data_IF_086350011201
#
_entry.id   IF_086350011201
#
_cell.length_a   1.000
_cell.length_b   1.000
_cell.length_c   1.000
_cell.angle_alpha   90.00
_cell.angle_beta   90.00
_cell.angle_gamma   90.00
#
_symmetry.space_group_name_H-M   'P 1'
#
loop_
_entity.id
_entity.type
_entity.pdbx_description
1 polymer ?
#
# COMPACT_ATOMS: atom_id res chain seq x y z
N UNK A 1 -17.68 -14.03 10.98
CA UNK A 1 -16.77 -14.05 10.09
C UNK A 1 -17.22 -15.06 9.02
N UNK A 2 -17.32 -16.46 9.49
CA UNK A 2 -17.36 -17.16 8.30
C UNK A 2 -18.57 -17.58 7.50
N UNK A 3 -19.75 -17.15 8.12
CA UNK A 3 -20.66 -17.12 7.24
C UNK A 3 -21.28 -16.18 6.17
N UNK A 4 -20.68 -15.36 6.90
CA UNK A 4 -20.04 -13.52 5.67
C UNK A 4 -19.42 -14.01 4.68
N UNK A 5 -18.38 -14.58 4.70
CA UNK A 5 -17.55 -14.52 3.76
C UNK A 5 -18.31 -15.79 3.18
N UNK A 6 -18.99 -16.89 3.42
CA UNK A 6 -19.06 -18.19 2.57
C UNK A 6 -20.41 -17.45 1.60
N UNK A 7 -21.19 -16.32 2.51
CA UNK A 7 -22.42 -15.73 1.68
C UNK A 7 -21.96 -15.03 0.76
N UNK A 8 -20.98 -14.47 0.52
CA UNK A 8 -20.53 -13.01 -0.46
C UNK A 8 -19.82 -14.41 -1.49
N UNK A 9 -19.08 -15.10 -1.41
CA UNK A 9 -19.02 -15.90 -2.59
C UNK A 9 -20.06 -16.38 -3.04
N UNK A 10 -21.07 -17.30 -2.03
CA UNK A 10 -22.30 -17.34 -2.84
C UNK A 10 -22.94 -16.49 -3.80
N UNK A 11 -22.81 -15.35 -3.11
CA UNK A 11 -23.63 -14.18 -4.25
C UNK A 11 -22.91 -14.40 -5.62
N UNK A 12 -21.38 -14.57 -5.55
CA UNK A 12 -20.89 -14.96 -6.85
C UNK A 12 -19.63 -13.91 -7.33
N UNK A 13 -19.21 -13.34 -6.04
CA UNK A 13 -17.54 -12.32 -5.53
C UNK A 13 -16.80 -12.91 -5.92
N UNK A 14 -15.77 -12.70 -6.28
CA UNK A 14 -14.66 -13.62 -6.96
C UNK A 14 -13.26 -12.87 -6.26
N UNK A 15 -13.62 -11.76 -5.45
CA UNK A 15 -12.54 -10.85 -4.65
C UNK A 15 -13.16 -10.28 -3.63
N UNK A 16 -12.39 -10.53 -2.27
CA UNK A 16 -13.04 -10.12 -0.88
C UNK A 16 -11.89 -9.52 -0.87
N UNK A 17 -12.14 -7.92 -0.66
CA UNK A 17 -11.14 -7.42 -0.10
C UNK A 17 -11.19 -6.88 2.28
N UNK A 18 -10.90 -7.90 2.71
CA UNK A 18 -11.00 -7.32 4.52
C UNK A 18 -10.54 -6.64 4.76
N UNK A 19 -10.95 -5.43 5.24
CA UNK A 19 -10.12 -4.11 5.57
C UNK A 19 -10.37 -4.19 7.55
N UNK A 20 -9.25 -3.94 8.27
CA UNK A 20 -9.84 -3.14 9.83
C UNK A 20 -9.87 -4.71 10.81
N UNK A 21 -9.92 -5.50 9.73
CA UNK A 21 -10.70 -6.91 10.31
C UNK A 21 -9.95 -7.33 11.82
N UNK A 22 -8.17 -6.84 11.44
CA UNK A 22 -7.44 -7.29 12.30
C UNK A 22 -7.52 -6.14 13.51
N UNK A 23 -8.12 -5.03 13.70
CA UNK A 23 -7.95 -3.99 14.07
C UNK A 23 -9.11 -4.12 15.27
N UNK A 24 -10.40 -4.92 14.27
CA UNK A 24 -11.41 -4.89 15.06
C UNK A 24 -11.14 -5.91 16.39
N UNK A 25 -10.43 -7.13 16.03
CA UNK A 25 -9.68 -7.82 17.43
C UNK A 25 -9.98 -7.32 18.45
N UNK A 26 -9.03 -5.91 18.22
CA UNK A 26 -8.29 -5.36 19.33
C UNK A 26 -9.96 -4.19 20.03
N UNK A 27 -10.70 -4.36 19.28
CA UNK A 27 -11.92 -2.81 19.89
C UNK A 27 -11.59 -1.76 19.36
N UNK A 28 -10.46 -1.50 18.87
CA UNK A 28 -9.90 -0.15 18.76
C UNK A 28 -9.42 0.46 17.67
N UNK A 29 -8.87 1.39 17.27
CA UNK A 29 -8.06 1.71 16.11
C UNK A 29 -7.43 3.22 16.63
N UNK A 30 -6.17 2.52 15.22
CA UNK A 30 -5.39 4.10 14.96
C UNK A 30 -3.78 3.77 15.93
N UNK A 31 -3.71 5.02 16.89
CA UNK A 31 -2.94 5.46 17.90
C UNK A 31 -3.39 4.64 19.23
N UNK A 32 -4.23 4.70 19.07
CA UNK A 32 -5.12 4.29 20.28
C UNK A 32 -4.82 3.05 20.66
N UNK A 33 -5.09 2.17 19.67
CA UNK A 33 -4.79 0.49 19.79
C UNK A 33 -3.16 0.05 20.21
N UNK A 34 -2.21 1.01 20.07
CA UNK A 34 -0.46 0.88 20.16
C UNK A 34 -0.33 1.09 21.92
N UNK A 35 -1.10 1.99 22.47
CA UNK A 35 -0.97 1.57 24.13
C UNK A 35 -1.38 0.63 25.05
N UNK A 36 -2.49 0.25 24.31
CA UNK A 36 -3.58 -0.93 24.86
C UNK A 36 -3.03 -2.25 24.82
N UNK A 37 -2.38 -2.59 23.48
CA UNK A 37 -1.62 -3.58 23.19
C UNK A 37 -0.66 -3.81 24.11
N UNK A 38 0.00 -2.83 24.36
CA UNK A 38 1.20 -2.85 25.47
C UNK A 38 0.91 -2.77 27.19
N UNK A 39 -0.04 -2.45 26.84
CA UNK A 39 -0.74 -2.25 28.53
C UNK A 39 -0.37 -3.52 29.27
N UNK A 40 -0.35 -3.33 30.44
CA UNK A 40 0.07 -4.33 31.54
C UNK A 40 -1.42 -4.66 31.91
N UNK A 41 -1.92 -6.64 31.79
CA UNK A 41 -2.94 -6.63 32.26
C UNK A 41 -4.24 -6.85 31.27
N UNK A 42 -3.55 -6.16 29.78
CA UNK A 42 -4.66 -6.41 28.31
C UNK A 42 -4.19 -7.89 28.17
N UNK A 43 -5.15 -8.55 27.71
CA UNK A 43 -4.76 -10.20 26.75
C UNK A 43 -6.30 -10.62 26.50
N UNK A 44 -6.15 -11.27 25.33
CA UNK A 44 -7.63 -12.21 24.67
C UNK A 44 -8.16 -12.62 25.84
N UNK A 45 -9.69 -12.83 25.26
CA UNK A 45 -10.11 -13.72 26.22
C UNK A 45 -9.72 -15.67 26.62
N UNK A 46 -9.16 -15.91 25.25
CA UNK A 46 -8.35 -17.05 25.23
C UNK A 46 -7.36 -16.84 25.91
N UNK A 47 -6.51 -16.96 26.80
CA UNK A 47 -5.49 -17.19 27.32
C UNK A 47 -4.47 -18.67 26.88
N UNK A 48 -5.10 -19.30 26.38
CA UNK A 48 -4.03 -20.54 26.01
C UNK A 48 -3.20 -20.29 24.83
N UNK A 49 -3.59 -19.19 23.56
CA UNK A 49 -2.77 -18.97 22.80
C UNK A 49 -2.48 -17.06 22.75
N UNK A 50 -1.31 -17.15 22.10
CA UNK A 50 -1.15 -15.95 21.79
C UNK A 50 -1.42 -15.11 21.09
N UNK A 51 -1.16 -14.06 20.92
CA UNK A 51 -2.22 -13.15 19.75
C UNK A 51 -1.86 -13.27 18.39
N UNK A 52 -0.65 -13.73 18.52
CA UNK A 52 -0.51 -14.04 16.81
C UNK A 52 -0.78 -15.25 16.63
N UNK A 53 -1.26 -16.21 17.18
CA UNK A 53 -2.12 -17.46 16.42
C UNK A 53 -3.28 -16.89 16.78
N UNK A 54 -3.92 -16.01 17.66
CA UNK A 54 -5.66 -15.29 17.58
C UNK A 54 -5.70 -15.05 16.16
N UNK A 55 -4.67 -14.31 16.21
CA UNK A 55 -4.49 -13.12 14.42
C UNK A 55 -4.63 -14.36 13.51
N UNK A 56 -3.75 -15.10 13.38
CA UNK A 56 -3.42 -16.43 11.85
C UNK A 56 -5.04 -16.74 12.32
N UNK A 57 -5.83 -17.36 13.92
CA UNK A 57 -7.09 -17.83 13.09
C UNK A 57 -7.93 -17.05 12.67
N UNK A 58 -7.90 -16.00 12.50
CA UNK A 58 -9.23 -14.90 12.09
C UNK A 58 -8.81 -15.26 10.44
N UNK A 59 -7.74 -15.16 9.71
CA UNK A 59 -6.87 -15.51 8.67
C UNK A 59 -7.09 -16.05 8.22
N UNK A 60 -6.92 -17.58 8.61
CA UNK A 60 -7.29 -18.91 8.31
C UNK A 60 -8.63 -19.16 8.32
N UNK A 61 -9.67 -18.39 9.31
CA UNK A 61 -11.13 -18.48 9.03
C UNK A 61 -12.10 -17.42 7.86
N UNK A 62 -11.19 -16.75 7.64
CA UNK A 62 -11.36 -15.76 5.98
C UNK A 62 -11.36 -16.44 4.96
N UNK A 63 -9.62 -17.59 5.20
CA UNK A 63 -9.28 -17.83 3.60
C UNK A 63 -10.41 -19.46 3.42
N UNK A 64 -10.80 -20.32 4.38
CA UNK A 64 -11.53 -21.38 4.60
C UNK A 64 -12.42 -20.94 4.10
N UNK A 65 -13.60 -20.22 4.57
CA UNK A 65 -14.28 -19.89 4.15
C UNK A 65 -14.82 -18.68 2.50
N UNK A 66 -13.90 -18.62 1.98
CA UNK A 66 -12.95 -17.70 0.49
C UNK A 66 -13.30 -19.05 -0.21
N UNK A 67 -12.44 -20.34 0.33
CA UNK A 67 -11.12 -21.05 -0.84
C UNK A 67 -12.52 -21.92 -1.72
N UNK A 68 -14.13 -22.20 -0.65
CA UNK A 68 -14.85 -23.04 -1.33
C UNK A 68 -15.49 -22.72 -2.81
N UNK A 69 -15.94 -21.21 -3.13
CA UNK A 69 -16.14 -20.41 -3.86
C UNK A 69 -14.83 -19.69 -4.92
N UNK A 70 -13.94 -20.20 -4.58
CA UNK A 70 -12.42 -19.94 -5.81
C UNK A 70 -12.44 -18.25 -5.16
N UNK A 71 -13.30 -17.56 -4.60
CA UNK A 71 -12.92 -16.37 -4.11
C UNK A 71 -11.54 -15.72 -3.88
N UNK A 72 -11.12 -14.89 -4.51
CA UNK A 72 -9.58 -14.30 -3.87
C UNK A 72 -9.65 -13.42 -2.89
N UNK A 73 -8.16 -13.51 -1.95
CA UNK A 73 -8.63 -12.56 -0.70
C UNK A 73 -7.07 -11.38 -0.58
N UNK A 74 -8.10 -10.09 -0.81
CA UNK A 74 -7.29 -8.90 -0.36
C UNK A 74 -7.03 -8.77 0.88
N UNK A 75 -5.86 -8.67 1.87
CA UNK A 75 -5.70 -8.01 3.04
C UNK A 75 -5.28 -6.79 2.81
N UNK A 76 -5.98 -6.01 3.74
CA UNK A 76 -6.02 -4.75 4.13
C UNK A 76 -5.73 -4.01 5.79
N UNK A 77 -4.87 -3.74 6.28
CA UNK A 77 -4.73 -3.18 7.87
C UNK A 77 -4.91 -4.24 8.29
N UNK A 78 -3.34 -5.52 8.18
CA UNK A 78 -3.48 -6.67 8.48
C UNK A 78 -1.99 -6.34 9.02
N UNK A 79 -1.64 -7.67 9.80
CA UNK A 79 -0.29 -8.03 10.20
C UNK A 79 0.62 -8.57 9.10
N UNK A 80 0.90 -8.25 7.94
CA UNK A 80 0.92 -9.17 7.41
C UNK A 80 1.79 -10.31 6.86
N UNK A 81 2.81 -10.50 7.92
CA UNK A 81 3.34 -11.41 8.01
C UNK A 81 2.85 -13.05 8.29
N UNK A 82 1.53 -12.65 9.35
CA UNK A 82 0.83 -13.28 10.05
C UNK A 82 -0.32 -13.77 8.67
N UNK A 83 -0.57 -13.27 7.68
CA UNK A 83 -1.50 -14.02 6.35
C UNK A 83 -0.30 -14.51 5.66
N UNK A 84 0.73 -14.59 5.33
CA UNK A 84 1.34 -15.64 4.40
C UNK A 84 0.82 -17.05 4.06
N UNK A 85 0.49 -17.17 3.12
CA UNK A 85 -0.25 -17.95 2.55
C UNK A 85 -1.51 -18.39 2.85
N UNK A 86 -2.25 -17.27 3.53
CA UNK A 86 -3.61 -17.18 3.49
C UNK A 86 -4.32 -15.97 3.49
N UNK A 87 -3.60 -15.25 2.51
CA UNK A 87 -4.21 -14.10 1.79
C UNK A 87 -3.60 -14.51 -0.19
N UNK A 88 -4.22 -13.84 -0.63
CA UNK A 88 -3.71 -14.02 -2.32
C UNK A 88 -2.83 -12.63 -2.41
N UNK A 89 -3.20 -11.76 -2.56
CA UNK A 89 -3.03 -9.98 -2.20
C UNK A 89 -3.44 -9.48 -0.56
N UNK A 90 -2.06 -8.81 -0.71
CA UNK A 90 -2.21 -7.73 0.66
C UNK A 90 -1.62 -6.54 0.70
N UNK A 91 -2.21 -5.23 0.74
CA UNK A 91 -2.08 -4.14 0.86
C UNK A 91 -0.26 -3.78 2.19
N UNK A 92 0.01 -3.29 1.06
CA UNK A 92 1.71 -2.94 2.24
C UNK A 92 1.36 -1.80 3.18
N UNK A 93 0.76 -0.62 2.39
CA UNK A 93 1.21 0.61 2.81
C UNK A 93 -0.24 1.47 2.99
N UNK A 94 -0.23 2.13 3.63
CA UNK A 94 -1.69 3.24 3.91
C UNK A 94 -2.00 4.03 2.55
N UNK A 95 -3.10 4.37 2.21
CA UNK A 95 -4.19 5.29 1.12
C UNK A 95 -3.32 6.19 0.51
N UNK A 96 -2.85 5.77 -1.05
CA UNK A 96 -1.99 6.38 -1.84
C UNK A 96 -3.13 7.43 -2.13
N UNK A 97 -4.23 7.13 -2.37
CA UNK A 97 -5.78 8.48 -2.82
C UNK A 97 -5.68 9.19 -3.77
N UNK A 98 -4.51 9.21 -4.62
CA UNK A 98 -4.25 10.33 -5.84
C UNK A 98 -4.51 11.85 -5.25
N UNK A 99 -4.60 12.07 -4.09
CA UNK A 99 -4.73 14.05 -3.60
C UNK A 99 -3.63 14.20 -3.31
N UNK A 100 -2.69 13.55 -2.77
CA UNK A 100 -1.01 14.44 -2.32
C UNK A 100 -0.32 12.89 -2.69
N UNK A 101 0.82 13.94 -3.59
CA UNK A 101 2.05 13.49 -4.03
C UNK A 101 3.11 12.95 -2.93
N UNK A 102 3.13 13.38 -2.00
CA UNK A 102 4.05 12.91 -1.03
C UNK A 102 3.40 11.58 -0.09
N UNK A 103 2.16 11.38 -0.32
CA UNK A 103 1.43 10.44 0.37
C UNK A 103 1.67 9.42 -0.05
N UNK A 104 1.80 9.35 -1.80
CA UNK A 104 2.12 8.54 -2.90
C UNK A 104 3.23 7.87 -2.28
N UNK A 105 4.29 8.83 -2.88
CA UNK A 105 5.83 8.56 -2.37
C UNK A 105 5.83 7.63 -0.64
N UNK A 106 5.32 8.13 0.25
CA UNK A 106 5.46 7.35 1.19
C UNK A 106 5.03 6.22 1.47
N UNK A 107 3.74 5.86 1.04
CA UNK A 107 2.91 4.77 1.34
C UNK A 107 2.63 3.91 0.11
N UNK A 108 2.73 4.42 -1.30
CA UNK A 108 3.14 3.62 -2.34
C UNK A 108 4.62 3.57 -2.87
N UNK A 109 5.64 4.26 -3.15
CA UNK A 109 6.91 4.34 -4.05
C UNK A 109 7.78 3.26 -2.86
N UNK A 110 7.84 4.24 -1.13
CA UNK A 110 8.37 3.59 -0.07
C UNK A 110 8.04 2.21 0.28
N UNK A 111 6.93 1.91 0.45
CA UNK A 111 6.43 0.57 1.09
C UNK A 111 6.73 -0.52 -0.36
N UNK A 112 6.57 0.33 -1.33
CA UNK A 112 6.68 -0.78 -2.38
C UNK A 112 7.92 -1.74 -2.80
N UNK A 113 8.97 -0.25 -2.26
CA UNK A 113 10.68 -1.01 -2.19
C UNK A 113 10.83 -1.85 -1.34
N UNK A 114 10.05 -1.30 0.15
CA UNK A 114 10.93 -2.18 0.96
C UNK A 114 10.13 -3.54 1.20
N UNK A 115 9.10 -3.44 0.90
CA UNK A 115 7.82 -5.21 1.15
C UNK A 115 8.28 -5.90 -0.45
N UNK A 116 9.33 -5.38 -1.23
CA UNK A 116 8.88 -6.04 -2.72
C UNK A 116 9.67 -7.64 -2.20
N UNK A 117 10.28 -8.00 -1.14
CA UNK A 117 11.16 -9.34 -0.75
C UNK A 117 9.71 -10.55 -0.08
N UNK A 118 8.36 -9.56 0.15
CA UNK A 118 7.13 -10.76 0.70
C UNK A 118 6.91 -10.77 -0.69
N UNK A 119 6.41 -9.94 -1.75
CA UNK A 119 5.83 -10.22 -2.89
C UNK A 119 6.32 -11.75 -3.51
N UNK A 120 5.34 -12.00 -3.58
CA UNK A 120 4.91 -13.75 -4.39
C UNK A 120 6.11 -14.77 -3.28
N UNK A 121 6.22 -14.03 -1.89
CA UNK A 121 6.81 -15.10 -0.95
C UNK A 121 5.88 -15.52 -0.21
N UNK A 122 4.88 -14.77 0.63
CA UNK A 122 3.76 -14.43 1.51
C UNK A 122 2.75 -13.96 0.69
N UNK A 123 2.52 -13.36 -0.24
CA UNK A 123 1.11 -13.03 -0.97
C UNK A 123 1.83 -11.70 -2.13
N UNK A 124 0.86 -12.09 -3.06
CA UNK A 124 0.90 -10.77 -4.19
C UNK A 124 1.16 -9.42 -3.28
N UNK A 125 1.63 -8.40 -3.96
CA UNK A 125 2.24 -6.72 -2.93
C UNK A 125 1.11 -5.75 -3.66
N UNK A 126 -0.20 -5.96 -2.55
CA UNK A 126 -0.48 -4.40 -3.44
C UNK A 126 -0.28 -3.29 -2.71
N UNK A 127 0.12 -2.25 -3.07
CA UNK A 127 0.83 -0.85 -3.39
C UNK A 127 0.06 0.32 -3.22
N UNK A 128 -1.32 -0.28 -3.17
CA UNK A 128 -2.80 0.67 -3.26
C UNK A 128 -2.69 1.00 -4.94
N UNK A 129 -3.59 2.52 -5.09
CA UNK A 129 -3.75 2.38 -6.31
C UNK A 129 -3.26 3.84 -7.17
N UNK A 130 -3.27 3.96 -8.16
CA UNK A 130 -3.04 5.02 -9.13
C UNK A 130 -4.42 5.74 -8.93
N UNK A 131 -4.79 6.72 -8.18
CA UNK A 131 -5.73 7.39 -7.86
C UNK A 131 -5.98 8.55 -9.21
N UNK A 132 -7.20 8.59 -9.66
CA UNK A 132 -7.11 9.84 -10.65
C UNK A 132 -8.79 10.48 -10.63
N UNK A 133 -9.04 11.19 -11.14
CA UNK A 133 -8.44 12.75 -10.62
C UNK A 133 -8.01 12.44 -9.28
N UNK A 134 -6.89 13.25 -8.82
CA UNK A 134 -6.58 13.94 -7.79
C UNK A 134 -5.93 14.90 -7.71
N UNK A 135 -5.34 15.68 -6.61
CA UNK A 135 -4.94 16.90 -6.68
C UNK A 135 -2.94 16.49 -7.22
N UNK A 136 -2.68 15.56 -7.84
CA UNK A 136 -1.16 15.01 -8.37
C UNK A 136 -1.36 15.28 -9.85
N UNK A 137 -0.21 15.92 -10.32
CA UNK A 137 -0.28 16.03 -11.54
C UNK A 137 0.26 14.88 -12.24
N UNK A 138 -0.42 14.80 -13.47
CA UNK A 138 -0.35 13.46 -14.39
C UNK A 138 1.43 13.38 -14.14
N UNK A 139 2.40 14.12 -14.67
CA UNK A 139 3.68 13.83 -14.83
C UNK A 139 4.32 13.14 -13.89
N UNK A 140 3.57 13.53 -12.49
CA UNK A 140 4.07 12.46 -11.32
C UNK A 140 3.05 11.20 -11.29
N UNK A 141 1.91 11.36 -11.44
CA UNK A 141 0.86 10.35 -11.75
C UNK A 141 1.61 8.84 -12.37
N UNK A 142 1.68 9.91 -13.75
CA UNK A 142 2.24 8.43 -14.88
C UNK A 142 3.51 7.82 -14.38
N UNK A 143 4.58 8.39 -13.66
CA UNK A 143 5.53 7.55 -13.08
C UNK A 143 5.05 6.86 -11.91
N UNK A 144 4.04 7.07 -10.97
CA UNK A 144 3.33 6.04 -9.98
C UNK A 144 2.93 4.78 -11.05
N UNK A 145 2.19 5.37 -12.14
CA UNK A 145 1.59 4.10 -12.62
C UNK A 145 2.72 2.96 -13.65
N UNK A 146 3.16 3.96 -13.59
CA UNK A 146 4.52 2.94 -14.45
C UNK A 146 5.33 1.91 -13.63
N UNK A 147 5.81 2.55 -12.68
CA UNK A 147 6.42 1.90 -11.75
C UNK A 147 5.32 0.59 -11.35
N UNK A 148 4.06 1.18 -10.87
CA UNK A 148 3.10 -0.23 -10.79
C UNK A 148 3.18 -1.50 -11.52
N UNK A 149 2.62 -0.56 -12.72
CA UNK A 149 2.73 -1.65 -14.60
C UNK A 149 3.47 -2.54 -14.72
N UNK A 150 5.15 -2.31 -14.14
CA UNK A 150 5.91 -2.80 -14.04
C UNK A 150 6.92 -3.93 -13.10
N UNK A 151 6.28 -3.63 -11.79
CA UNK A 151 6.49 -3.90 -10.45
C UNK A 151 6.70 -5.77 -10.71
N UNK A 152 5.48 -6.17 -11.68
CA UNK A 152 5.15 -7.40 -11.23
C UNK A 152 4.16 -7.31 -10.33
N UNK A 153 3.71 -6.66 -9.33
CA UNK A 153 2.74 -6.24 -8.04
C UNK A 153 1.69 -6.56 -8.71
N UNK A 154 0.44 -6.24 -7.82
CA UNK A 154 -1.06 -6.05 -8.46
C UNK A 154 -1.36 -4.56 -8.58
N UNK A 155 -1.75 -4.02 -9.43
CA UNK A 155 -2.61 -2.63 -10.13
C UNK A 155 -3.73 -2.37 -9.86
N UNK A 156 -3.94 -1.65 -8.88
CA UNK A 156 -5.43 -0.90 -8.78
C UNK A 156 -5.40 0.52 -9.44
N UNK A 157 -6.31 0.64 -9.56
CA UNK A 157 -6.78 1.87 -10.38
C UNK A 157 -8.00 2.42 -9.89
N UNK A 158 -8.03 3.93 -9.31
CA UNK A 158 -8.92 4.60 -8.83
C UNK A 158 -9.44 6.16 -9.62
N UNK A 159 -10.51 5.56 -10.86
CA UNK A 159 -10.46 6.73 -11.85
C UNK A 159 -12.34 7.15 -11.52
N UNK A 160 -12.50 8.42 -11.69
CA UNK A 160 -13.56 8.93 -12.05
C UNK A 160 -13.76 8.78 -13.51
N UNK A 161 -14.87 8.54 -13.90
CA UNK A 161 -15.44 7.92 -15.59
C UNK A 161 -15.69 9.41 -16.41
N UNK A 162 -14.95 9.37 -17.47
CA UNK A 162 -14.56 10.83 -18.32
C UNK A 162 -14.13 11.57 -17.95
N UNK A 163 -13.34 11.50 -16.60
CA UNK A 163 -12.30 12.39 -16.13
C UNK A 163 -10.81 12.63 -16.73
N UNK A 164 -10.27 11.55 -17.55
CA UNK A 164 -9.21 12.08 -18.17
C UNK A 164 -9.35 12.46 -19.39
N UNK A 165 -8.43 13.29 -19.99
CA UNK A 165 -7.45 13.05 -21.68
C UNK A 165 -7.99 12.32 -22.06
N UNK A 166 -7.73 12.17 -23.70
CA UNK A 166 -7.89 10.63 -24.96
C UNK A 166 -6.67 10.04 -24.80
N UNK A 167 -5.61 11.64 -24.28
CA UNK A 167 -3.86 10.53 -24.15
C UNK A 167 -3.48 10.06 -22.87
N UNK A 168 -4.16 10.76 -21.87
CA UNK A 168 -4.17 10.10 -20.18
C UNK A 168 -4.63 8.94 -20.09
N UNK A 169 -5.99 8.83 -20.94
CA UNK A 169 -6.75 7.95 -21.01
C UNK A 169 -5.96 6.29 -21.81
N UNK A 170 -5.46 6.45 -23.38
CA UNK A 170 -4.59 5.74 -23.57
C UNK A 170 -3.28 5.54 -23.18
N UNK A 171 -2.55 6.01 -22.30
CA UNK A 171 -1.30 5.75 -21.62
C UNK A 171 -1.88 5.21 -20.22
N UNK A 172 -3.13 5.55 -19.90
CA UNK A 172 -3.62 4.49 -18.62
C UNK A 172 -3.39 2.89 -19.15
N UNK A 173 -4.60 3.13 -20.81
CA UNK A 173 -4.91 1.41 -21.17
C UNK A 173 -3.47 0.90 -21.35
N UNK A 174 -2.79 1.82 -21.63
CA UNK A 174 -1.01 0.69 -22.03
C UNK A 174 -0.33 0.54 -20.35
N UNK A 175 -0.86 1.31 -19.46
CA UNK A 175 0.09 1.02 -18.58
C UNK A 175 -1.09 -0.37 -17.74
N UNK A 176 -2.17 -0.30 -17.97
CA UNK A 176 -3.15 -1.90 -17.67
C UNK A 176 -2.56 -3.02 -18.25
N UNK A 177 -2.47 -2.69 -19.33
CA UNK A 177 -1.95 -4.10 -20.29
C UNK A 177 -0.75 -4.49 -20.10
N UNK A 178 0.10 -3.19 -19.80
CA UNK A 178 1.73 -3.65 -19.00
C UNK A 178 1.84 -4.95 -18.31
N UNK A 179 0.42 -4.35 -16.63
CA UNK A 179 0.52 -5.19 -15.29
C UNK A 179 -0.15 -6.35 -15.73
N UNK A 180 -0.84 -6.79 -16.60
CA UNK A 180 -1.61 -7.62 -17.14
C UNK A 180 -0.26 -8.69 -17.92
N UNK A 181 0.63 -8.12 -18.11
CA UNK A 181 1.72 -9.69 -18.23
C UNK A 181 2.42 -9.73 -17.09
N UNK A 182 2.47 -11.39 -16.94
CA UNK A 182 3.24 -11.36 -15.99
C UNK A 182 4.94 -10.94 -15.96
N UNK A 183 5.25 -10.40 -14.68
CA UNK A 183 6.81 -9.86 -15.09
C UNK A 183 7.34 -10.50 -13.48
N UNK A 184 8.70 -10.33 -14.13
CA UNK A 184 9.95 -10.38 -13.10
C UNK A 184 9.59 -10.05 -11.67
N UNK A 185 9.48 -9.76 -10.13
CA UNK A 185 9.36 -8.95 -9.18
C UNK A 185 10.30 -7.74 -9.29
N UNK A 186 9.81 -6.44 -9.74
CA UNK A 186 10.87 -4.99 -9.58
C UNK A 186 12.06 -5.17 -8.01
N UNK A 187 13.07 -4.80 -8.80
CA UNK A 187 14.08 -4.80 -7.61
C UNK A 187 14.74 -3.00 -7.67
N UNK A 188 14.65 -2.64 -5.90
CA UNK A 188 14.64 -1.20 -5.92
C UNK A 188 16.01 -1.40 -5.80
N UNK A 189 17.21 -0.19 -6.40
CA UNK A 189 18.37 -1.35 -6.71
C UNK A 189 19.62 0.29 -6.08
N UNK A 190 18.81 1.06 -5.48
CA UNK A 190 19.44 2.71 -4.23
C UNK A 190 18.57 2.66 -3.27
N UNK A 191 18.08 1.47 -2.97
CA UNK A 191 17.43 1.33 -1.61
C UNK A 191 17.73 1.61 -0.46
N UNK A 192 19.04 1.13 -0.05
CA UNK A 192 20.16 0.99 0.99
C UNK A 192 20.61 2.69 1.12
N UNK A 193 20.40 3.19 0.19
CA UNK A 193 21.19 4.94 0.21
C UNK A 193 19.73 5.84 0.26
N UNK A 194 18.69 5.52 -0.13
CA UNK A 194 17.35 6.52 -0.74
C UNK A 194 15.91 5.80 0.19
N UNK A 195 15.69 6.30 0.94
CA UNK A 195 14.19 6.01 1.01
C UNK A 195 13.05 6.18 -0.10
N UNK A 196 12.98 6.80 -0.75
CA UNK A 196 12.48 6.82 -1.94
C UNK A 196 13.35 6.46 -3.48
N UNK A 197 13.32 5.45 -3.40
CA UNK A 197 13.99 4.58 -5.07
C UNK A 197 13.64 5.38 -5.95
N UNK A 198 14.63 5.66 -6.19
CA UNK A 198 15.25 6.25 -7.73
C UNK A 198 15.09 5.49 -8.73
N UNK A 199 16.21 4.52 -8.52
CA UNK A 199 16.77 3.36 -9.38
C UNK A 199 16.47 1.81 -9.59
N UNK A 200 16.02 1.57 -10.37
CA UNK A 200 14.68 0.48 -10.68
C UNK A 200 15.23 -0.42 -11.47
N UNK A 201 15.09 -1.78 -11.40
CA UNK A 201 15.19 -2.87 -12.09
C UNK A 201 13.61 -3.13 -12.26
N UNK A 202 13.31 -2.91 -13.77
CA UNK A 202 12.21 -3.24 -14.15
C UNK A 202 11.97 -4.42 -14.90
N UNK A 203 11.26 -5.45 -15.49
CA UNK A 203 11.91 -6.23 -16.07
C UNK A 203 12.61 -6.80 -17.19
N UNK A 204 14.02 -6.54 -15.79
CA UNK A 204 15.21 -6.72 -16.44
C UNK A 204 16.05 -5.70 -16.77
N UNK A 205 15.84 -4.30 -16.87
CA UNK A 205 15.98 -3.20 -17.47
C UNK A 205 16.34 -2.14 -16.48
N UNK A 206 17.31 -1.81 -16.18
CA UNK A 206 17.77 -0.25 -15.24
C UNK A 206 16.66 1.07 -15.94
N UNK A 207 15.73 1.46 -15.17
CA UNK A 207 15.02 2.87 -14.98
C UNK A 207 15.56 3.35 -13.85
N UNK A 208 15.44 5.10 -14.17
CA UNK A 208 15.32 5.83 -13.11
C UNK A 208 14.02 6.47 -13.07
N UNK A 209 13.61 6.79 -12.21
CA UNK A 209 12.45 8.42 -11.83
C UNK A 209 12.98 9.20 -10.88
N UNK A 210 12.06 10.12 -11.46
CA UNK A 210 12.32 11.40 -10.65
C UNK A 210 10.84 12.35 -10.46
N UNK A 211 11.10 11.31 -8.74
CA UNK A 211 9.84 11.28 -8.00
C UNK A 211 9.56 13.33 -7.97
N UNK A 212 10.94 14.11 -7.52
CA UNK A 212 10.85 15.59 -7.70
C UNK A 212 11.03 16.27 -8.91
N UNK A 213 11.05 17.70 -8.86
CA UNK A 213 11.06 18.44 -9.88
C UNK A 213 12.88 18.73 -9.94
N UNK A 214 13.57 19.08 -10.59
CA UNK A 214 14.98 19.15 -10.59
C UNK A 214 14.95 20.52 -9.96
N UNK A 215 15.65 20.47 -9.08
CA UNK A 215 15.76 21.53 -7.63
C UNK A 215 15.01 21.13 -6.17
N UNK A 216 14.26 20.20 -6.57
CA UNK A 216 13.27 19.98 -5.61
C UNK A 216 14.70 19.50 -4.34
N UNK A 217 14.60 19.86 -3.19
CA UNK A 217 15.61 19.13 -1.84
C UNK A 217 15.22 17.36 -1.98
N UNK A 218 15.97 16.51 -2.24
CA UNK A 218 16.03 15.50 -1.78
C UNK A 218 15.94 15.25 -0.25
N UNK A 219 14.63 15.12 0.23
CA UNK A 219 14.68 14.84 2.03
C UNK A 219 14.86 13.39 1.71
N UNK A 220 15.47 12.61 2.67
CA UNK A 220 15.25 11.47 3.08
C UNK A 220 13.81 11.32 3.10
N UNK A 221 13.37 9.72 3.52
CA UNK A 221 11.76 9.39 3.43
C UNK A 221 10.87 10.36 4.59
N UNK A 222 11.45 11.55 5.02
CA UNK A 222 10.52 12.16 5.75
C UNK A 222 10.52 13.96 5.16
N UNK A 223 10.65 13.86 3.69
CA UNK A 223 11.11 15.17 2.94
C UNK A 223 10.44 14.81 1.57
N UNK A 224 9.37 15.90 2.02
CA UNK A 224 8.34 16.32 0.57
C UNK A 224 8.07 17.95 0.46
N UNK A 225 7.93 18.86 -0.61
CA UNK A 225 7.17 19.96 -0.37
C UNK A 225 6.85 20.15 0.96
N UNK A 226 5.99 19.76 1.30
CA UNK A 226 4.77 19.90 2.01
C UNK A 226 5.84 19.91 3.89
N UNK A 227 6.67 18.87 4.13
CA UNK A 227 8.04 18.94 5.28
C UNK A 227 9.06 20.84 5.07
N UNK A 228 9.21 20.79 4.15
CA UNK A 228 9.69 22.23 4.07
C UNK A 228 9.00 23.45 3.99
N UNK A 229 7.47 23.28 3.83
CA UNK A 229 6.78 24.36 4.32
C UNK A 229 6.50 24.29 5.37
N UNK A 230 6.03 22.80 6.24
CA UNK A 230 6.02 23.06 7.66
C UNK A 230 7.32 23.62 8.58
N UNK A 231 8.58 23.15 8.07
CA UNK A 231 9.89 23.32 8.68
C UNK A 231 10.30 25.07 8.52
N UNK A 232 9.77 25.55 7.18
CA UNK A 232 9.76 26.97 7.02
C UNK A 232 9.13 27.52 8.04
N UNK A 233 7.80 27.39 8.19
CA UNK A 233 6.84 27.79 9.07
C UNK A 233 6.95 27.74 10.81
N UNK A 234 8.00 26.27 10.90
CA UNK A 234 7.89 25.67 11.82
C UNK A 234 9.33 27.07 12.78
N UNK A 235 10.12 27.41 11.55
CA UNK A 235 11.52 28.16 12.25
C UNK A 235 10.86 29.47 11.77
N UNK A 236 10.44 30.08 11.13
CA UNK A 236 9.93 31.03 11.33
C UNK A 236 9.60 31.46 12.34
N UNK A 237 7.91 30.80 12.87
CA UNK A 237 7.78 30.68 13.97
C UNK A 237 8.63 30.80 15.69
N UNK A 238 9.78 30.23 15.84
CA UNK A 238 10.78 30.11 16.44
C UNK A 238 11.41 31.37 16.44
N UNK A 239 12.21 31.89 15.32
CA UNK A 239 13.34 32.64 15.14
C UNK A 239 12.00 34.31 15.66
N UNK A 240 10.58 34.80 15.33
CA UNK A 240 9.87 35.44 16.02
C UNK A 240 9.61 35.31 17.34
N UNK A 241 9.97 34.45 17.84
CA UNK A 241 10.18 34.39 19.50
C UNK A 241 11.35 34.89 20.31
N UNK A 242 12.68 35.07 19.45
CA UNK A 242 13.73 35.55 20.07
C UNK A 242 14.23 37.06 19.73
N UNK A 243 12.55 37.29 19.80
CA UNK A 243 12.56 39.39 19.51
C UNK A 243 11.81 39.84 21.39
#
# INVERSE_FOLDING_TARGET
MRKTVSRIGEWGFRLLKHDFTTVDLFGRWGGEMLGEMAADGWHFADRTKTAAEIITDLYRVIYDAAKPSGMLILGCNTIGHLGAGLMHMNRTGDDTSGLMWERTLRFGVNTLAFRMPQHGAFFDTDADCMGIPGGIDWQYNRQWGRLLSLSGTSMFVSVKPGSLPQDQEKELGEMLRANALRRAPAEPLDWQENGLPQDWKLDGKAEAFHWYEPGGLRVGCAGGPIWERVWREVSSALDAKDI
#
